data_IF_765089635026
#
_entry.id   IF_765089635026
#
_cell.length_a   1.000
_cell.length_b   1.000
_cell.length_c   1.000
_cell.angle_alpha   90.00
_cell.angle_beta   90.00
_cell.angle_gamma   90.00
#
_symmetry.space_group_name_H-M   'P 1'
#
loop_
_entity.id
_entity.type
_entity.pdbx_description
1 polymer ?
#
# COMPACT_ATOMS: atom_id res chain seq x y z
N UNK A 1 22.80 0.84 -62.81
CA UNK A 1 23.37 2.53 -62.72
C UNK A 1 24.16 2.08 -60.96
N UNK A 2 24.99 1.32 -60.86
CA UNK A 2 26.43 1.73 -61.21
C UNK A 2 26.66 3.31 -60.99
N UNK A 3 27.11 4.01 -59.51
CA UNK A 3 27.96 4.70 -59.73
C UNK A 3 28.80 4.19 -57.72
N UNK A 4 29.63 3.84 -57.51
CA UNK A 4 31.35 4.47 -57.88
C UNK A 4 31.19 5.63 -56.67
N UNK A 5 32.46 4.62 -55.35
CA UNK A 5 33.62 5.28 -55.01
C UNK A 5 33.77 6.77 -54.47
N UNK A 6 34.41 7.09 -53.54
CA UNK A 6 35.34 7.81 -53.04
C UNK A 6 35.38 7.45 -51.42
N UNK A 7 36.62 6.57 -50.88
CA UNK A 7 37.62 6.89 -49.68
C UNK A 7 37.90 8.68 -49.73
N UNK A 8 38.04 8.79 -48.27
CA UNK A 8 38.99 9.60 -48.13
C UNK A 8 39.67 8.82 -46.54
N UNK A 9 41.00 8.37 -46.34
CA UNK A 9 41.54 8.36 -45.12
C UNK A 9 42.13 9.88 -45.06
N UNK A 10 41.79 9.90 -43.70
CA UNK A 10 42.47 11.00 -42.67
C UNK A 10 43.17 10.21 -41.51
N UNK A 11 44.21 9.70 -41.33
CA UNK A 11 44.70 9.09 -40.41
C UNK A 11 45.63 10.55 -39.36
N UNK A 12 44.57 11.38 -38.38
CA UNK A 12 45.01 12.11 -37.25
C UNK A 12 44.84 10.77 -35.86
N UNK A 13 46.63 10.77 -35.84
CA UNK A 13 46.75 10.01 -34.08
C UNK A 13 46.89 11.12 -33.68
N UNK A 14 46.20 11.60 -32.84
CA UNK A 14 47.01 12.64 -31.70
C UNK A 14 46.64 11.51 -30.49
N UNK A 15 48.49 11.47 -30.00
CA UNK A 15 48.37 10.81 -28.70
C UNK A 15 48.55 11.94 -27.49
N UNK A 16 47.21 11.70 -26.66
CA UNK A 16 47.74 12.52 -25.26
C UNK A 16 47.81 11.67 -24.60
N UNK A 17 49.20 12.11 -24.47
CA UNK A 17 49.53 10.94 -22.88
C UNK A 17 48.51 12.35 -21.67
N UNK A 18 47.20 12.50 -21.49
CA UNK A 18 46.86 13.16 -20.02
C UNK A 18 46.55 12.19 -19.09
N UNK A 19 47.03 11.78 -18.18
CA UNK A 19 47.15 11.12 -17.27
C UNK A 19 45.92 11.58 -16.17
N UNK A 20 44.53 11.06 -16.78
CA UNK A 20 42.88 11.18 -16.39
C UNK A 20 42.63 10.19 -14.85
N UNK A 21 43.02 11.28 -13.64
CA UNK A 21 42.24 10.20 -12.57
C UNK A 21 40.97 10.38 -12.59
N UNK A 22 41.06 9.66 -13.69
CA UNK A 22 39.38 9.21 -13.71
C UNK A 22 38.67 8.66 -12.08
N UNK A 23 38.21 9.99 -11.18
CA UNK A 23 37.58 9.45 -10.56
C UNK A 23 36.16 8.91 -10.85
N UNK A 24 35.98 7.83 -10.69
CA UNK A 24 34.75 7.16 -11.35
C UNK A 24 33.92 7.51 -10.51
N UNK A 25 33.19 8.29 -11.21
CA UNK A 25 31.57 8.99 -10.59
C UNK A 25 31.31 7.16 -10.84
N UNK A 26 30.89 6.58 -9.55
CA UNK A 26 29.99 5.85 -9.09
C UNK A 26 28.33 6.36 -9.14
N UNK A 27 27.97 6.56 -10.32
CA UNK A 27 26.66 7.21 -10.26
C UNK A 27 26.02 6.02 -11.21
N UNK A 28 25.59 4.91 -10.21
CA UNK A 28 24.36 3.87 -10.40
C UNK A 28 24.03 3.45 -9.10
N UNK A 29 23.09 4.54 -8.52
CA UNK A 29 22.40 3.67 -7.14
C UNK A 29 22.09 2.21 -7.92
N UNK A 30 22.65 1.26 -7.16
CA UNK A 30 22.27 0.15 -6.85
C UNK A 30 20.62 -0.32 -6.83
N UNK A 31 20.03 -0.77 -7.84
CA UNK A 31 19.08 -1.23 -7.48
C UNK A 31 18.44 -2.81 -7.36
N UNK A 32 17.33 -2.98 -6.48
CA UNK A 32 17.01 -4.08 -6.24
C UNK A 32 15.64 -4.41 -6.60
N UNK A 33 15.32 -5.64 -6.82
CA UNK A 33 13.85 -5.98 -7.23
C UNK A 33 13.12 -6.11 -5.91
N UNK A 34 11.85 -5.45 -5.83
CA UNK A 34 10.68 -5.16 -4.99
C UNK A 34 9.48 -5.79 -4.76
N UNK A 35 8.96 -6.59 -4.12
CA UNK A 35 7.87 -7.47 -4.46
C UNK A 35 6.95 -7.54 -3.19
N UNK A 36 5.45 -6.26 -3.70
CA UNK A 36 4.88 -5.96 -2.25
C UNK A 36 4.21 -6.64 -2.11
N UNK A 37 3.99 -7.64 -0.74
CA UNK A 37 2.78 -8.83 -0.65
C UNK A 37 2.18 -8.34 0.70
N UNK A 38 0.79 -8.76 0.26
CA UNK A 38 0.00 -8.54 1.49
C UNK A 38 -1.06 -9.85 2.42
N UNK A 39 -1.09 -10.35 3.40
CA UNK A 39 -1.92 -11.15 4.05
C UNK A 39 -2.74 -10.57 5.09
N UNK A 40 -3.87 -10.99 5.79
CA UNK A 40 -4.67 -10.81 6.64
C UNK A 40 -3.99 -11.26 7.98
N UNK A 41 -3.59 -10.45 8.73
CA UNK A 41 -3.63 -10.47 10.13
C UNK A 41 -5.06 -10.47 11.10
N UNK A 42 -4.77 -11.73 11.94
CA UNK A 42 -6.31 -11.37 12.53
C UNK A 42 -5.62 -11.55 14.16
N UNK A 43 -4.49 -10.52 14.47
CA UNK A 43 -4.30 -11.24 15.55
C UNK A 43 -5.14 -10.38 16.81
N UNK A 44 -5.68 -11.07 17.64
CA UNK A 44 -7.06 -10.48 18.15
C UNK A 44 -6.71 -9.36 18.83
N UNK A 45 -7.30 -8.44 18.72
CA UNK A 45 -7.31 -7.24 19.54
C UNK A 45 -7.26 -7.12 21.21
N UNK A 46 -6.59 -6.86 21.83
CA UNK A 46 -6.17 -7.57 23.14
C UNK A 46 -7.80 -7.46 23.84
N UNK A 47 -8.82 -8.85 24.39
CA UNK A 47 -9.50 -8.94 24.78
C UNK A 47 -10.40 -7.40 25.88
N UNK A 48 -9.21 -6.80 26.40
CA UNK A 48 -10.00 -5.63 27.03
C UNK A 48 -10.04 -4.44 26.14
N UNK A 49 -10.12 -4.14 24.60
CA UNK A 49 -10.47 -3.29 24.23
C UNK A 49 -12.00 -3.58 24.18
N UNK A 50 -12.01 -5.04 23.04
CA UNK A 50 -13.36 -4.77 22.84
C UNK A 50 -15.03 -4.73 24.00
N UNK A 51 -14.43 -4.58 25.30
CA UNK A 51 -15.49 -4.33 26.54
C UNK A 51 -15.82 -2.63 25.97
N UNK A 52 -14.78 -1.94 25.78
CA UNK A 52 -14.46 -0.64 25.50
C UNK A 52 -15.86 -0.14 24.72
N UNK A 53 -15.50 -0.81 23.43
CA UNK A 53 -16.38 -0.71 22.33
C UNK A 53 -17.86 -1.04 21.86
N UNK A 54 -18.09 -1.65 22.94
CA UNK A 54 -19.37 -2.06 22.95
C UNK A 54 -20.65 -1.35 24.19
N UNK A 55 -19.27 -0.30 24.91
CA UNK A 55 -20.04 0.85 26.00
C UNK A 55 -20.55 2.16 24.54
N UNK A 56 -19.75 2.56 23.63
CA UNK A 56 -19.88 3.54 22.92
C UNK A 56 -20.75 3.23 21.61
N UNK A 57 -21.32 2.56 21.61
CA UNK A 57 -22.25 2.34 20.06
C UNK A 57 -23.62 2.30 20.47
N UNK A 58 -23.99 3.96 21.55
CA UNK A 58 -25.29 4.46 21.68
C UNK A 58 -25.81 5.90 21.36
N UNK A 59 -24.41 6.53 21.08
CA UNK A 59 -24.54 7.63 21.25
C UNK A 59 -24.72 8.47 20.35
N UNK A 60 -25.88 9.23 19.41
CA UNK A 60 -26.06 9.31 18.00
C UNK A 60 -24.82 10.32 17.39
N UNK A 61 -24.70 9.45 16.61
CA UNK A 61 -23.22 10.19 15.86
C UNK A 61 -21.92 9.87 15.78
N UNK A 62 -21.64 8.66 16.70
CA UNK A 62 -20.78 7.82 17.22
C UNK A 62 -20.46 7.14 15.81
N UNK A 63 -18.94 6.98 15.44
CA UNK A 63 -18.89 5.36 14.84
C UNK A 63 -18.66 4.34 15.56
N UNK A 64 -19.36 3.70 14.94
CA UNK A 64 -20.09 1.93 14.76
C UNK A 64 -18.96 0.95 14.98
N UNK A 65 -18.53 0.23 15.97
CA UNK A 65 -17.83 -1.16 15.38
C UNK A 65 -18.54 -2.34 15.12
N UNK A 66 -18.00 -2.98 14.19
CA UNK A 66 -18.91 -3.86 13.24
C UNK A 66 -18.54 -4.98 13.44
N UNK A 67 -19.00 -6.41 13.54
CA UNK A 67 -18.44 -7.42 13.54
C UNK A 67 -17.67 -8.14 12.12
N UNK A 68 -16.42 -8.45 11.88
CA UNK A 68 -15.76 -8.71 10.81
C UNK A 68 -16.49 -9.81 10.21
N UNK A 69 -17.59 -10.71 10.93
CA UNK A 69 -17.94 -11.93 10.77
C UNK A 69 -19.37 -11.11 10.17
N UNK A 70 -19.50 -9.95 9.92
CA UNK A 70 -21.13 -9.21 9.43
C UNK A 70 -20.40 -8.98 8.18
N UNK A 71 -19.20 -9.09 7.89
CA UNK A 71 -18.51 -8.79 6.14
C UNK A 71 -18.26 -9.64 5.29
N UNK A 72 -18.52 -9.64 4.41
CA UNK A 72 -18.66 -10.92 3.26
C UNK A 72 -17.25 -10.34 2.03
N UNK A 73 -17.37 -9.36 1.89
CA UNK A 73 -16.05 -8.99 1.22
C UNK A 73 -15.97 -7.83 1.26
N UNK A 74 -14.33 -6.82 1.26
CA UNK A 74 -14.02 -5.83 1.26
C UNK A 74 -12.73 -5.25 0.37
N UNK A 75 -13.87 -5.58 -1.05
CA UNK A 75 -12.82 -5.44 -2.07
C UNK A 75 -12.28 -3.65 -2.66
N UNK A 76 -10.84 -3.79 -2.58
CA UNK A 76 -10.38 -2.31 -3.06
C UNK A 76 -9.52 -2.25 -4.27
N UNK A 77 -9.56 -1.13 -4.94
CA UNK A 77 -8.56 -1.13 -6.09
C UNK A 77 -7.18 -0.40 -5.87
N UNK A 78 -6.29 -0.55 -5.83
CA UNK A 78 -5.07 -0.08 -5.75
C UNK A 78 -4.39 0.70 -6.93
N UNK A 79 -4.11 1.70 -7.30
CA UNK A 79 -3.12 2.13 -8.48
C UNK A 79 -2.26 2.82 -8.42
N UNK A 80 -1.57 2.74 -7.25
CA UNK A 80 -0.21 3.32 -7.09
C UNK A 80 0.49 2.86 -5.72
N UNK A 81 1.55 2.17 -5.11
CA UNK A 81 2.31 2.21 -4.09
C UNK A 81 2.96 3.01 -3.78
N UNK A 82 3.35 3.78 -2.93
CA UNK A 82 4.80 5.24 -2.83
C UNK A 82 5.45 4.25 -1.23
N UNK A 83 6.68 4.88 -1.64
CA UNK A 83 7.56 4.31 -0.70
C UNK A 83 8.25 5.43 0.06
N UNK A 84 8.48 5.68 1.18
CA UNK A 84 9.79 6.77 1.54
C UNK A 84 10.97 6.42 2.34
N UNK A 85 12.17 6.64 1.12
CA UNK A 85 13.38 6.53 2.05
C UNK A 85 13.67 7.13 3.18
N UNK A 86 14.43 6.51 4.28
CA UNK A 86 15.17 7.22 5.11
C UNK A 86 15.36 8.37 4.89
N UNK A 87 15.85 9.64 5.98
CA UNK A 87 16.64 10.54 5.22
C UNK A 87 18.01 10.60 5.12
N UNK A 88 18.85 9.19 6.02
CA UNK A 88 20.20 9.07 5.38
C UNK A 88 20.56 8.65 4.25
N UNK A 89 19.39 8.06 3.44
CA UNK A 89 19.36 7.16 2.41
C UNK A 89 19.11 8.40 1.06
N UNK A 90 17.84 9.07 1.92
CA UNK A 90 17.92 9.94 0.65
C UNK A 90 18.98 10.83 0.12
N UNK A 91 19.05 11.13 -1.05
CA UNK A 91 20.24 11.94 -1.38
C UNK A 91 19.85 13.56 -1.08
N UNK A 92 20.64 14.09 -0.93
CA UNK A 92 20.75 15.47 -0.39
C UNK A 92 19.62 16.68 -0.92
N UNK A 93 19.63 16.44 -1.98
CA UNK A 93 18.60 17.03 -2.67
C UNK A 93 16.75 16.83 -2.54
N UNK A 94 16.30 15.51 -2.08
CA UNK A 94 15.22 14.68 -2.43
C UNK A 94 15.20 14.31 -0.73
N UNK A 95 15.51 14.71 0.28
CA UNK A 95 14.94 14.18 1.45
C UNK A 95 13.51 14.33 1.78
N UNK A 96 12.42 13.87 2.19
CA UNK A 96 11.31 13.02 1.94
C UNK A 96 10.62 13.09 0.75
N UNK A 97 11.01 12.51 -0.19
CA UNK A 97 10.34 12.73 -1.78
C UNK A 97 9.66 11.29 -1.57
N UNK A 98 8.32 11.17 -1.99
CA UNK A 98 7.97 9.21 -2.03
C UNK A 98 8.58 9.08 -3.42
N UNK A 99 9.05 7.77 -3.55
CA UNK A 99 9.00 6.92 -4.59
C UNK A 99 7.65 5.98 -5.28
N UNK A 100 7.29 6.39 -6.40
CA UNK A 100 6.36 5.69 -6.86
C UNK A 100 6.23 4.78 -7.81
N UNK A 101 5.22 3.18 -7.29
CA UNK A 101 4.85 2.54 -8.41
C UNK A 101 3.79 2.29 -8.46
N UNK A 102 3.55 2.81 -9.82
CA UNK A 102 1.74 2.64 -10.81
C UNK A 102 1.64 1.12 -10.93
N UNK A 103 0.67 0.50 -10.39
CA UNK A 103 0.12 -0.46 -10.39
C UNK A 103 -1.63 -0.56 -10.77
N UNK A 104 -2.33 -1.46 -10.76
CA UNK A 104 -3.89 -1.82 -11.00
C UNK A 104 -4.41 -2.95 -10.59
N UNK A 105 -3.99 -3.29 -9.33
CA UNK A 105 -4.68 -4.04 -8.72
C UNK A 105 -6.25 -3.99 -7.95
N UNK A 106 -6.98 -5.30 -8.17
CA UNK A 106 -8.21 -5.14 -7.07
C UNK A 106 -8.05 -6.51 -6.83
N UNK A 107 -8.49 -6.20 -5.15
CA UNK A 107 -8.06 -7.53 -4.42
C UNK A 107 -9.52 -7.27 -3.47
N UNK A 108 -9.86 -8.50 -2.50
CA UNK A 108 -10.66 -8.32 -1.41
C UNK A 108 -10.16 -8.94 -0.48
N UNK A 109 -10.16 -7.99 0.50
CA UNK A 109 -9.39 -8.09 1.75
C UNK A 109 -9.65 -8.77 2.35
N UNK A 110 -10.80 -9.44 2.32
CA UNK A 110 -11.59 -10.37 3.63
C UNK A 110 -11.11 -11.39 2.95
N UNK A 111 -10.73 -12.08 2.25
CA UNK A 111 -9.90 -12.94 1.34
C UNK A 111 -8.55 -13.34 1.00
N UNK A 112 -7.98 -12.21 1.56
CA UNK A 112 -6.24 -12.30 1.63
C UNK A 112 -5.91 -13.40 2.27
N UNK A 113 -5.03 -14.32 1.93
CA UNK A 113 -4.51 -15.59 2.72
C UNK A 113 -4.17 -14.85 4.19
N UNK A 114 -4.14 -16.23 5.33
CA UNK A 114 -3.96 -15.61 6.16
C UNK A 114 -2.42 -15.65 6.95
N UNK A 115 -1.71 -15.20 7.92
CA UNK A 115 -0.32 -15.66 7.92
C UNK A 115 0.53 -17.05 7.76
N UNK A 116 -0.57 -17.74 8.01
CA UNK A 116 0.00 -18.89 7.48
C UNK A 116 0.37 -19.65 6.17
N UNK A 117 -0.52 -19.14 5.61
CA UNK A 117 -0.48 -19.35 3.98
C UNK A 117 0.41 -18.61 3.00
N UNK A 118 0.86 -18.78 1.90
CA UNK A 118 1.50 -17.99 0.72
C UNK A 118 0.68 -16.27 0.69
N UNK A 119 1.63 -15.58 1.29
CA UNK A 119 1.26 -14.15 0.93
C UNK A 119 0.72 -13.78 -0.40
N UNK A 120 -0.34 -13.12 -0.74
CA UNK A 120 -0.75 -12.06 -1.76
C UNK A 120 0.07 -11.10 -2.44
N UNK A 121 1.10 -11.93 -3.72
CA UNK A 121 1.76 -10.30 -4.47
C UNK A 121 1.03 -9.16 -4.82
N UNK A 122 0.56 -8.51 -4.11
CA UNK A 122 0.30 -6.78 -4.77
C UNK A 122 0.89 -6.35 -6.29
N UNK A 123 1.81 -6.31 -5.42
CA UNK A 123 2.73 -5.91 -6.74
C UNK A 123 4.22 -5.80 -6.87
N UNK A 124 4.99 -5.77 -8.20
CA UNK A 124 6.35 -6.22 -7.95
C UNK A 124 7.25 -4.80 -8.91
N UNK A 125 8.09 -4.36 -8.60
CA UNK A 125 9.33 -3.42 -9.44
C UNK A 125 10.12 -3.06 -8.39
N UNK A 126 11.26 -2.21 -8.70
CA UNK A 126 12.51 -1.99 -8.73
C UNK A 126 12.50 -0.79 -8.19
N UNK A 127 13.31 -0.88 -6.87
CA UNK A 127 13.64 0.37 -6.29
C UNK A 127 14.92 0.43 -6.02
N UNK A 128 15.99 1.62 -6.11
CA UNK A 128 16.99 1.93 -5.16
C UNK A 128 17.40 1.16 -4.01
N UNK A 129 18.73 0.59 -3.60
CA UNK A 129 18.96 -0.33 -2.58
C UNK A 129 19.20 1.07 -1.61
N UNK A 130 18.47 0.46 -0.41
CA UNK A 130 18.59 1.24 0.84
C UNK A 130 17.19 0.87 1.67
N UNK A 131 17.42 1.97 2.78
CA UNK A 131 16.39 1.72 3.80
C UNK A 131 15.60 2.85 3.72
N UNK A 132 13.84 2.37 3.97
CA UNK A 132 12.57 2.58 3.46
C UNK A 132 12.10 2.91 5.38
N UNK A 133 11.32 3.84 5.41
CA UNK A 133 10.65 4.56 6.61
C UNK A 133 9.28 4.27 6.59
N UNK A 134 8.52 4.37 5.66
CA UNK A 134 7.17 4.01 5.33
C UNK A 134 6.87 3.40 3.76
N UNK A 135 5.74 3.19 3.88
CA UNK A 135 4.94 2.78 2.61
C UNK A 135 3.25 3.10 2.63
N UNK A 136 3.14 3.82 1.63
CA UNK A 136 1.28 4.03 1.57
C UNK A 136 1.17 3.20 0.57
N UNK A 137 -0.29 3.00 0.24
CA UNK A 137 -1.25 2.21 -1.19
C UNK A 137 -2.37 3.10 -0.92
N UNK A 138 -2.20 3.78 -2.44
CA UNK A 138 -2.89 4.78 -3.05
C UNK A 138 -4.39 3.84 -3.95
N UNK A 139 -5.75 3.98 -3.06
CA UNK A 139 -6.83 3.28 -3.43
C UNK A 139 -7.59 4.03 -4.47
N UNK A 140 -8.01 3.71 -5.62
CA UNK A 140 -9.09 4.35 -6.72
C UNK A 140 -10.36 4.26 -6.19
N UNK A 141 -10.69 3.09 -6.18
CA UNK A 141 -12.68 2.51 -4.97
C UNK A 141 -12.45 1.93 -4.63
N UNK A 142 -13.31 1.74 -3.23
CA UNK A 142 -13.31 0.33 -2.67
C UNK A 142 -15.31 0.33 -2.57
N UNK A 143 -15.03 -1.15 -2.31
CA UNK A 143 -16.61 -1.53 -2.13
C UNK A 143 -16.42 -2.79 -0.78
N UNK A 144 -17.92 -2.73 -0.10
CA UNK A 144 -18.19 -3.69 1.05
C UNK A 144 -19.66 -4.56 0.60
N UNK A 145 -19.10 -5.55 0.59
CA UNK A 145 -20.55 -6.31 1.16
C UNK A 145 -21.05 -6.80 2.42
N UNK A 146 -22.00 -7.05 3.09
CA UNK A 146 -22.36 -7.52 4.21
C UNK A 146 -22.90 -9.06 3.85
N UNK A 147 -23.25 -9.97 4.70
CA UNK A 147 -23.65 -11.21 4.81
C UNK A 147 -25.02 -11.12 5.87
N UNK A 148 -25.44 -10.03 6.87
CA UNK A 148 -26.73 -9.60 7.38
C UNK A 148 -26.55 -8.14 7.28
N UNK A 149 -27.63 -8.05 7.75
CA UNK A 149 -28.42 -6.80 8.05
C UNK A 149 -27.03 -5.72 8.91
N UNK A 150 -26.86 -4.82 8.67
CA UNK A 150 -25.78 -3.65 9.30
C UNK A 150 -26.73 -2.39 9.70
N UNK A 151 -26.93 -2.11 10.35
CA UNK A 151 -27.08 -0.80 10.79
C UNK A 151 -26.33 0.66 11.10
N UNK A 152 -26.25 1.86 10.66
CA UNK A 152 -24.83 2.33 10.52
C UNK A 152 -25.21 3.63 10.53
N UNK A 153 -24.75 4.36 11.31
CA UNK A 153 -24.63 6.27 11.17
C UNK A 153 -26.14 6.39 11.95
N UNK A 154 -26.32 7.98 12.01
CA UNK A 154 -27.56 8.28 12.78
C UNK A 154 -28.58 8.41 12.09
N UNK A 155 -28.53 8.05 11.20
CA UNK A 155 -30.07 7.83 10.30
C UNK A 155 -30.24 6.63 10.27
N UNK A 156 -29.61 5.85 10.88
CA UNK A 156 -29.89 4.52 11.21
C UNK A 156 -30.00 3.38 9.51
N UNK A 157 -29.03 4.17 8.95
CA UNK A 157 -29.29 3.16 7.58
C UNK A 157 -28.50 2.04 7.87
N UNK A 158 -29.92 1.02 7.08
CA UNK A 158 -29.87 -0.05 7.64
C UNK A 158 -29.27 -0.62 6.22
N UNK A 159 -28.01 -1.33 6.06
CA UNK A 159 -27.21 -1.73 4.67
C UNK A 159 -27.17 -3.27 4.59
N UNK A 160 -28.67 -3.74 3.76
CA UNK A 160 -29.12 -5.09 3.49
C UNK A 160 -27.95 -5.83 3.08
N UNK A 161 -27.91 -7.37 3.76
CA UNK A 161 -27.21 -8.28 2.92
C UNK A 161 -27.47 -9.24 1.52
N UNK A 162 -26.37 -9.26 1.10
CA UNK A 162 -26.57 -9.74 0.01
C UNK A 162 -26.50 -8.71 -1.42
N UNK A 163 -26.99 -7.02 -1.52
CA UNK A 163 -27.00 -6.28 -2.02
C UNK A 163 -24.87 -6.43 -2.80
N UNK A 164 -25.40 -6.17 -4.02
CA UNK A 164 -24.20 -6.29 -4.79
C UNK A 164 -22.78 -5.74 -4.21
N UNK A 165 -22.59 -4.42 -3.54
CA UNK A 165 -21.89 -3.52 -2.81
C UNK A 165 -22.50 -2.35 -2.35
N UNK A 166 -21.67 -1.80 -1.33
CA UNK A 166 -22.19 -0.74 -0.69
C UNK A 166 -20.21 0.26 -1.33
N UNK A 167 -20.46 1.59 -1.64
CA UNK A 167 -19.48 2.18 -1.89
C UNK A 167 -19.10 2.65 -0.55
N UNK A 168 -17.20 2.42 -0.97
CA UNK A 168 -16.40 2.83 0.76
C UNK A 168 -15.72 3.65 0.37
N UNK A 169 -16.26 5.01 1.30
CA UNK A 169 -15.54 5.88 1.42
C UNK A 169 -13.93 6.15 2.34
N UNK A 170 -12.99 6.07 1.58
CA UNK A 170 -11.47 5.82 2.57
C UNK A 170 -11.43 7.31 2.33
N UNK A 171 -11.06 7.75 3.48
CA UNK A 171 -10.57 9.41 3.50
C UNK A 171 -9.53 9.82 3.21
N UNK A 172 -8.53 8.77 3.87
CA UNK A 172 -6.99 9.12 3.46
C UNK A 172 -6.40 8.33 1.77
N UNK A 173 -7.24 7.47 1.48
CA UNK A 173 -7.07 6.64 0.34
C UNK A 173 -6.91 6.98 -1.02
N UNK A 174 -7.42 8.09 -1.52
CA UNK A 174 -6.89 9.07 -2.56
C UNK A 174 -6.49 10.18 -2.51
N UNK A 175 -6.38 10.88 -1.50
CA UNK A 175 -5.56 11.73 -1.30
C UNK A 175 -3.87 11.91 -0.57
N UNK A 176 -4.02 11.36 0.08
CA UNK A 176 -2.74 10.69 0.91
C UNK A 176 -1.97 9.23 1.13
N UNK A 177 -2.88 8.76 0.77
CA UNK A 177 -2.56 7.41 0.59
C UNK A 177 -3.01 6.63 1.70
N UNK A 178 -3.64 5.29 1.88
CA UNK A 178 -3.51 4.56 3.46
C UNK A 178 -1.64 4.21 3.69
N UNK A 179 -1.70 4.94 4.67
CA UNK A 179 -0.18 4.58 5.18
C UNK A 179 0.05 3.40 6.21
N UNK A 180 0.95 2.63 6.01
CA UNK A 180 1.83 1.50 6.82
C UNK A 180 2.80 1.79 8.05
N UNK A 181 3.01 1.42 8.36
CA UNK A 181 3.98 1.35 9.56
C UNK A 181 4.59 0.13 9.28
N UNK A 182 5.50 0.15 7.49
CA UNK A 182 6.53 -0.53 7.17
C UNK A 182 7.70 -0.05 6.81
N UNK A 183 8.47 -0.24 7.93
CA UNK A 183 10.30 -0.22 7.62
C UNK A 183 10.99 -1.16 7.20
N UNK A 184 11.59 -1.02 5.80
CA UNK A 184 12.61 -2.44 5.18
C UNK A 184 13.51 -1.72 4.54
N UNK A 185 14.24 -2.40 4.39
CA UNK A 185 15.78 -2.60 3.84
C UNK A 185 15.81 -3.24 2.33
N UNK A 186 15.80 -2.29 1.28
CA UNK A 186 16.27 -3.18 -0.17
C UNK A 186 17.47 -3.63 -0.35
N UNK A 187 17.71 -4.79 -0.55
CA UNK A 187 18.76 -5.54 -1.69
C UNK A 187 18.37 -6.03 -2.77
N UNK A 188 19.08 -7.05 -3.40
CA UNK A 188 18.71 -7.36 -4.28
C UNK A 188 17.02 -8.12 -4.88
N UNK A 189 16.92 -8.98 -4.10
CA UNK A 189 15.54 -9.44 -4.11
C UNK A 189 14.68 -9.01 -2.50
N UNK A 190 14.02 -8.24 -2.48
CA UNK A 190 13.28 -7.80 -1.24
C UNK A 190 11.90 -8.06 -1.19
N UNK A 191 11.43 -9.07 -0.25
CA UNK A 191 9.86 -8.76 0.16
C UNK A 191 9.52 -7.79 1.21
N UNK A 192 8.42 -7.12 0.66
CA UNK A 192 7.84 -6.11 1.76
C UNK A 192 6.28 -6.88 1.95
N UNK A 193 5.98 -6.67 3.40
CA UNK A 193 5.32 -7.73 4.14
C UNK A 193 4.29 -6.19 4.50
N UNK A 194 2.84 -6.83 3.80
CA UNK A 194 1.59 -5.93 4.60
C UNK A 194 0.88 -6.29 5.07
N UNK A 195 0.17 -6.59 6.12
CA UNK A 195 -0.70 -7.25 6.49
C UNK A 195 -1.99 -6.31 7.03
N UNK A 196 -3.00 -6.66 6.90
CA UNK A 196 -4.47 -6.26 6.45
C UNK A 196 -4.85 -6.77 8.02
N UNK A 197 -5.43 -5.53 8.76
CA UNK A 197 -6.41 -6.08 10.36
C UNK A 197 -7.80 -5.86 9.89
N UNK A 198 -8.51 -7.13 9.71
CA UNK A 198 -10.01 -6.29 10.00
C UNK A 198 -10.89 -6.22 10.96
N UNK A 199 -10.01 -6.75 11.93
CA UNK A 199 -10.58 -6.53 13.37
C UNK A 199 -10.26 -5.06 14.01
N UNK A 200 -9.36 -4.49 13.36
CA UNK A 200 -8.86 -3.10 13.76
C UNK A 200 -9.85 -2.12 12.82
N UNK A 201 -9.88 -2.58 11.58
CA UNK A 201 -10.48 -1.78 10.26
C UNK A 201 -11.78 -1.36 10.96
N UNK A 202 -12.83 -2.44 11.18
CA UNK A 202 -14.04 -2.22 11.64
C UNK A 202 -14.46 -2.06 12.89
N UNK A 203 -13.71 -1.35 13.93
CA UNK A 203 -13.77 -0.79 15.15
C UNK A 203 -14.57 0.55 14.73
N UNK A 204 -14.16 1.18 13.85
CA UNK A 204 -14.29 2.43 13.24
C UNK A 204 -15.14 2.60 11.75
N UNK A 205 -16.53 2.40 11.88
CA UNK A 205 -17.01 2.00 10.69
C UNK A 205 -18.03 3.14 10.98
N UNK A 206 -18.77 4.25 10.03
CA UNK A 206 -19.76 4.85 10.17
C UNK A 206 -20.70 4.70 8.40
N UNK A 207 -21.51 4.86 8.41
CA UNK A 207 -22.75 4.88 7.09
C UNK A 207 -22.82 6.18 7.14
N UNK A 208 -23.35 6.79 6.17
CA UNK A 208 -23.51 7.93 5.42
C UNK A 208 -25.00 8.13 5.02
N UNK A 209 -25.69 9.33 4.95
CA UNK A 209 -27.24 9.07 4.76
C UNK A 209 -27.32 8.81 3.17
N UNK A 210 -26.59 8.96 1.69
CA UNK A 210 -26.21 8.25 0.80
C UNK A 210 -26.43 7.40 0.49
N UNK A 211 -26.18 6.41 1.69
CA UNK A 211 -25.74 5.01 1.34
C UNK A 211 -23.91 4.38 1.29
N UNK A 212 -23.48 5.15 1.97
CA UNK A 212 -21.74 5.10 1.33
C UNK A 212 -21.50 4.54 2.94
N UNK A 213 -20.37 4.02 2.94
CA UNK A 213 -19.67 3.35 4.01
C UNK A 213 -18.40 4.30 4.48
N UNK A 214 -18.00 4.70 5.34
CA UNK A 214 -16.93 5.25 5.73
C UNK A 214 -16.13 4.28 7.08
N UNK A 215 -14.69 4.02 6.05
CA UNK A 215 -13.87 3.05 6.85
C UNK A 215 -12.24 3.41 6.72
N UNK A 216 -11.49 3.21 7.64
CA UNK A 216 -10.09 3.28 7.74
C UNK A 216 -9.48 1.87 7.82
N UNK A 217 -8.93 1.41 6.80
CA UNK A 217 -8.16 0.05 6.69
C UNK A 217 -6.69 0.49 7.33
N UNK A 218 -7.08 -0.90 8.40
CA UNK A 218 -5.41 -0.86 9.09
C UNK A 218 -4.71 -1.85 8.53
N UNK A 219 -3.57 -1.46 8.31
CA UNK A 219 -2.33 -2.18 7.18
C UNK A 219 -1.14 -1.83 8.05
N UNK A 220 -0.16 -3.07 8.22
CA UNK A 220 0.51 -2.93 9.03
C UNK A 220 2.06 -4.02 8.19
N UNK A 221 2.70 -3.95 8.93
CA UNK A 221 4.28 -4.38 8.15
C UNK A 221 4.47 -5.54 9.68
N UNK A 222 3.88 -5.59 10.84
CA UNK A 222 3.99 -6.65 12.07
C UNK A 222 2.76 -6.60 12.50
N UNK A 223 2.52 -8.41 13.16
CA UNK A 223 1.23 -8.38 14.06
C UNK A 223 1.32 -8.02 15.00
N UNK A 224 -0.13 -7.42 15.78
CA UNK A 224 0.08 -6.32 16.54
C UNK A 224 0.77 -7.71 17.72
N UNK A 225 1.64 -6.68 18.50
CA UNK A 225 1.93 -7.10 20.02
C UNK A 225 2.99 -8.35 19.47
N UNK A 226 3.42 -7.87 18.81
CA UNK A 226 5.24 -8.58 18.81
C UNK A 226 6.29 -7.66 18.43
#
# INVERSE_FOLDING_TARGET
MSMATRSLHVALLAVFAGGSAACGLLDSSATGDVRVTMQQSDAALSPAMSGWFASVAGVDGAAAAISKDAVQSLTITVNEIQFLPKAAEAQAADEGVWISLVVDATFDLMALPTTDGSPLVIATGSLDVGNYGDVRLFVASAQIVFKQDVSLGVSLNTFTAGEPGYPVDLPSGPETGIKTDAEFTVEADTDVSLLFSPSATFLNVTGTGDGHVILAPVIRSKPDGA
#
